data_IF_751195808183
#
_entry.id   IF_751195808183
#
_cell.length_a   1.000
_cell.length_b   1.000
_cell.length_c   1.000
_cell.angle_alpha   90.00
_cell.angle_beta   90.00
_cell.angle_gamma   90.00
#
_symmetry.space_group_name_H-M   'P 1'
#
loop_
_entity.id
_entity.type
_entity.pdbx_description
1 polymer ?
#
# COMPACT_ATOMS: atom_id res chain seq x y z
N UNK A 1 13.87 -14.66 -20.18
CA UNK A 1 15.01 -14.57 -20.00
C UNK A 1 15.55 -13.60 -18.52
N UNK A 2 15.02 -12.29 -18.87
CA UNK A 2 15.16 -11.39 -17.69
C UNK A 2 14.76 -11.89 -16.11
N UNK A 3 13.61 -12.08 -15.94
CA UNK A 3 13.32 -13.08 -14.66
C UNK A 3 14.03 -13.81 -13.97
N UNK A 4 14.64 -15.01 -14.70
CA UNK A 4 15.74 -15.56 -14.65
C UNK A 4 17.23 -15.04 -14.49
N UNK A 5 17.58 -14.19 -15.14
CA UNK A 5 18.50 -13.78 -14.46
C UNK A 5 18.39 -12.96 -13.20
N UNK A 6 17.06 -11.93 -12.84
CA UNK A 6 16.78 -11.24 -11.62
C UNK A 6 17.05 -12.39 -10.52
N UNK A 7 15.79 -13.58 -10.72
CA UNK A 7 16.22 -14.60 -9.66
C UNK A 7 17.53 -14.76 -9.44
N UNK A 8 18.47 -15.29 -10.12
CA UNK A 8 19.74 -15.89 -9.80
C UNK A 8 20.43 -14.55 -9.65
N UNK A 9 20.58 -13.18 -9.53
CA UNK A 9 21.24 -12.51 -8.83
C UNK A 9 20.47 -12.35 -7.60
N UNK A 10 19.02 -12.40 -7.33
CA UNK A 10 19.07 -12.39 -6.16
C UNK A 10 19.33 -13.58 -5.11
N UNK A 11 19.07 -14.48 -5.78
CA UNK A 11 19.80 -15.74 -5.29
C UNK A 11 21.24 -15.81 -4.60
N UNK A 12 22.04 -15.13 -6.02
CA UNK A 12 23.01 -14.95 -5.27
C UNK A 12 23.41 -13.85 -4.39
N UNK A 13 22.78 -12.87 -4.22
CA UNK A 13 22.90 -11.41 -2.75
C UNK A 13 22.47 -12.28 -1.57
N UNK A 14 21.94 -13.32 -1.68
CA UNK A 14 20.92 -14.05 -0.34
C UNK A 14 22.44 -14.66 0.14
N UNK A 15 22.79 -15.54 -0.75
CA UNK A 15 24.11 -16.87 -0.58
C UNK A 15 24.99 -16.25 0.10
N UNK A 16 26.16 -14.56 -0.71
CA UNK A 16 26.42 -13.88 0.14
C UNK A 16 26.35 -13.32 1.65
N UNK A 17 25.38 -13.39 2.10
CA UNK A 17 24.85 -12.99 3.34
C UNK A 17 25.76 -13.66 4.91
N UNK A 18 26.62 -13.19 5.27
CA UNK A 18 26.91 -13.81 6.67
C UNK A 18 25.57 -14.82 7.53
N UNK A 19 25.43 -15.71 7.79
CA UNK A 19 24.96 -16.84 8.28
C UNK A 19 25.14 -16.54 9.81
N UNK A 20 26.62 -16.22 10.09
CA UNK A 20 27.45 -16.20 11.52
C UNK A 20 27.53 -15.00 11.88
N UNK A 21 27.40 -14.77 13.34
CA UNK A 21 27.67 -13.52 14.32
C UNK A 21 28.95 -12.62 13.89
N UNK A 22 29.55 -13.65 13.62
CA UNK A 22 31.03 -12.88 13.11
C UNK A 22 31.20 -12.08 11.93
N UNK A 23 30.52 -12.62 10.86
CA UNK A 23 30.42 -11.99 9.78
C UNK A 23 29.37 -11.41 9.16
N UNK A 24 28.66 -11.16 10.28
CA UNK A 24 26.95 -10.34 10.28
C UNK A 24 28.26 -8.91 10.67
N UNK A 25 28.53 -9.22 11.88
CA UNK A 25 29.36 -8.16 12.17
C UNK A 25 30.23 -7.21 11.66
N UNK A 26 30.72 -7.55 11.24
CA UNK A 26 31.82 -6.96 9.74
C UNK A 26 30.93 -6.49 8.89
N UNK A 27 30.37 -7.30 8.48
CA UNK A 27 28.53 -6.92 7.14
C UNK A 27 28.80 -5.33 8.25
N UNK A 28 28.14 -5.38 8.71
CA UNK A 28 27.32 -4.02 9.36
C UNK A 28 28.65 -3.00 9.99
N UNK A 29 29.76 -3.37 10.16
CA UNK A 29 31.08 -2.23 10.34
C UNK A 29 31.62 -1.81 9.03
N UNK A 30 31.54 -2.78 7.56
CA UNK A 30 31.60 -2.32 6.46
C UNK A 30 30.51 -1.18 5.80
N UNK A 31 29.26 -1.53 6.01
CA UNK A 31 28.26 -0.43 5.66
C UNK A 31 28.16 0.43 6.29
N UNK A 32 28.76 0.61 7.89
CA UNK A 32 28.47 2.03 8.56
C UNK A 32 29.59 2.82 7.54
N UNK A 33 30.79 2.06 7.57
CA UNK A 33 32.07 3.14 6.20
C UNK A 33 31.67 3.66 5.63
N UNK A 34 30.95 2.94 4.44
CA UNK A 34 30.28 2.72 3.46
C UNK A 34 29.35 4.26 3.88
N UNK A 35 28.52 3.93 4.65
CA UNK A 35 27.75 5.56 4.71
C UNK A 35 28.04 6.68 5.15
N UNK A 36 29.07 6.73 6.15
CA UNK A 36 30.11 7.49 6.21
C UNK A 36 31.24 8.56 4.82
N UNK A 37 30.83 7.61 3.90
CA UNK A 37 31.64 7.97 2.55
C UNK A 37 30.63 8.59 1.67
N UNK A 38 29.40 8.12 1.88
CA UNK A 38 27.72 8.43 1.13
C UNK A 38 27.90 9.80 1.97
N UNK A 39 27.46 9.90 3.20
CA UNK A 39 27.82 10.98 3.54
C UNK A 39 28.44 12.32 3.44
N UNK A 40 29.63 12.50 3.87
CA UNK A 40 30.69 13.42 2.97
C UNK A 40 30.68 13.17 1.57
N UNK A 41 30.43 12.69 0.58
CA UNK A 41 29.69 12.77 -0.80
C UNK A 41 28.77 13.71 -0.64
N UNK A 42 27.97 13.65 0.20
CA UNK A 42 26.74 14.68 0.05
C UNK A 42 26.69 16.04 0.52
N UNK A 43 27.84 15.90 1.48
CA UNK A 43 28.45 17.03 2.12
C UNK A 43 28.69 18.19 1.28
N UNK A 44 29.81 17.20 0.25
CA UNK A 44 30.90 17.92 -0.08
C UNK A 44 29.55 18.38 -2.22
N UNK A 45 28.58 17.23 -2.36
CA UNK A 45 27.97 17.79 -3.16
C UNK A 45 26.48 17.66 -2.84
N UNK A 46 26.31 18.67 -2.07
CA UNK A 46 24.53 18.80 -2.19
C UNK A 46 23.62 18.90 -3.01
N UNK A 47 24.00 19.42 -4.35
CA UNK A 47 22.50 19.23 -5.34
C UNK A 47 22.44 17.90 -5.76
N UNK A 48 23.17 17.20 -5.97
CA UNK A 48 23.71 15.72 -6.64
C UNK A 48 22.94 15.09 -5.59
N UNK A 49 23.02 15.27 -4.26
CA UNK A 49 22.45 14.27 -3.48
C UNK A 49 20.85 14.75 -3.53
N UNK A 50 20.19 15.57 -3.55
CA UNK A 50 19.21 16.39 -3.87
C UNK A 50 18.52 15.95 -4.97
N UNK A 51 18.82 15.53 -6.19
CA UNK A 51 18.52 14.98 -7.22
C UNK A 51 18.17 13.41 -7.18
N UNK A 52 19.26 12.92 -6.28
CA UNK A 52 19.92 11.46 -6.34
C UNK A 52 18.08 11.24 -5.68
N UNK A 53 18.20 12.13 -4.62
CA UNK A 53 16.89 11.92 -3.42
C UNK A 53 15.46 12.23 -4.22
N UNK A 54 15.02 12.69 -4.63
CA UNK A 54 14.26 13.26 -5.88
C UNK A 54 13.78 11.66 -6.68
N UNK A 55 14.81 11.32 -7.53
CA UNK A 55 15.10 9.62 -8.03
C UNK A 55 14.57 8.48 -7.27
N UNK A 56 15.27 8.85 -6.43
CA UNK A 56 14.60 7.73 -5.16
C UNK A 56 13.32 7.42 -4.37
N UNK A 57 12.84 8.66 -4.09
CA UNK A 57 11.57 9.07 -3.78
C UNK A 57 10.79 8.48 -5.04
N UNK A 58 10.75 8.22 -6.57
CA UNK A 58 9.85 8.25 -7.42
C UNK A 58 10.25 6.84 -7.62
N UNK A 59 11.42 6.41 -7.19
CA UNK A 59 11.42 5.13 -7.40
C UNK A 59 10.33 3.91 -6.19
N UNK A 60 10.68 4.66 -5.04
CA UNK A 60 10.20 3.91 -3.77
C UNK A 60 8.37 3.81 -3.80
N UNK A 61 7.89 5.17 -4.72
CA UNK A 61 6.41 5.23 -5.25
C UNK A 61 5.57 4.05 -6.18
N UNK A 62 6.74 3.73 -7.31
CA UNK A 62 6.61 2.92 -8.37
C UNK A 62 6.86 1.46 -7.67
N UNK A 63 8.03 1.00 -6.69
CA UNK A 63 8.25 -0.25 -6.42
C UNK A 63 6.84 -0.05 -4.85
N UNK A 64 6.12 0.71 -4.16
CA UNK A 64 5.21 0.41 -3.70
C UNK A 64 3.78 -0.08 -4.53
N UNK A 65 3.54 0.80 -5.44
CA UNK A 65 2.29 0.43 -6.65
C UNK A 65 2.75 -1.33 -6.93
N UNK A 66 4.05 -1.59 -7.59
CA UNK A 66 4.71 -2.65 -8.16
C UNK A 66 4.17 -3.88 -6.98
N UNK A 67 4.52 -3.82 -5.52
CA UNK A 67 4.31 -4.96 -4.68
C UNK A 67 2.64 -5.03 -4.19
N UNK A 68 1.77 -3.79 -4.19
CA UNK A 68 0.75 -3.76 -4.64
C UNK A 68 -0.08 -4.96 -5.55
N UNK A 69 0.31 -4.75 -6.47
CA UNK A 69 0.04 -5.25 -7.86
C UNK A 69 0.07 -7.14 -8.04
N UNK A 70 1.58 -7.16 -7.77
CA UNK A 70 1.88 -8.42 -7.45
C UNK A 70 1.25 -8.98 -6.53
N UNK A 71 1.02 -8.59 -5.04
CA UNK A 71 -0.35 -8.88 -4.38
C UNK A 71 -1.43 -9.35 -4.82
N UNK A 72 -2.28 -8.54 -5.87
CA UNK A 72 -3.39 -8.85 -6.43
C UNK A 72 -3.72 -9.71 -7.16
N UNK A 73 -2.40 -10.06 -8.25
CA UNK A 73 -1.97 -10.67 -8.85
C UNK A 73 -1.79 -12.15 -8.51
N UNK A 74 -1.00 -12.33 -7.30
CA UNK A 74 -0.31 -13.30 -7.31
C UNK A 74 -1.00 -13.80 -5.78
N UNK A 75 -2.13 -13.37 -5.31
CA UNK A 75 -2.61 -13.44 -3.59
C UNK A 75 -4.12 -12.76 -4.45
N UNK A 76 -4.88 -13.38 -5.37
CA UNK A 76 -6.36 -13.33 -5.15
C UNK A 76 -6.39 -14.27 -3.94
N UNK A 77 -7.08 -13.11 -3.23
CA UNK A 77 -7.19 -13.26 -1.84
C UNK A 77 -8.66 -14.46 -1.72
N UNK A 78 -8.54 -15.42 -1.65
CA UNK A 78 -9.82 -16.19 -0.93
C UNK A 78 -10.50 -14.85 0.20
N UNK A 79 -11.68 -14.18 -0.66
CA UNK A 79 -12.58 -13.33 -0.02
C UNK A 79 -12.96 -14.59 1.39
N UNK A 80 -11.80 -14.78 2.48
CA UNK A 80 -12.33 -15.49 3.37
C UNK A 80 -12.90 -14.81 4.24
N UNK A 81 -13.91 -14.04 4.27
CA UNK A 81 -15.32 -14.39 5.55
C UNK A 81 -14.67 -12.87 6.28
N UNK A 82 -14.24 -12.36 6.07
CA UNK A 82 -14.59 -11.01 7.00
C UNK A 82 -15.43 -9.71 6.81
N UNK A 83 -15.81 -9.93 5.45
CA UNK A 83 -17.39 -9.34 5.46
C UNK A 83 -18.45 -9.89 5.49
N UNK A 84 -18.35 -11.54 5.49
CA UNK A 84 -19.81 -11.99 6.57
C UNK A 84 -19.71 -12.07 7.80
N UNK A 85 -18.94 -12.00 8.67
CA UNK A 85 -18.98 -11.79 10.09
C UNK A 85 -19.22 -10.34 10.33
N UNK A 86 -19.48 -9.20 9.91
CA UNK A 86 -19.79 -8.23 10.07
C UNK A 86 -20.91 -7.30 9.56
N UNK A 87 -21.55 -8.60 8.50
CA UNK A 87 -22.80 -8.33 8.42
C UNK A 87 -23.96 -9.08 9.61
N UNK A 88 -23.13 -9.97 9.74
CA UNK A 88 -23.78 -10.53 11.30
C UNK A 88 -23.83 -9.96 12.47
N UNK A 89 -23.31 -8.71 12.95
CA UNK A 89 -22.97 -7.75 13.95
C UNK A 89 -23.74 -6.80 13.84
N UNK A 90 -24.75 -7.03 12.67
CA UNK A 90 -25.47 -5.56 12.02
C UNK A 90 -26.82 -5.97 13.25
N UNK A 91 -27.12 -5.31 13.92
CA UNK A 91 -28.66 -5.34 14.72
C UNK A 91 -29.60 -4.57 13.26
N UNK A 92 -30.30 -6.09 13.40
CA UNK A 92 -31.58 -5.91 12.15
C UNK A 92 -32.79 -4.55 12.75
N UNK A 93 -31.98 -3.73 11.86
CA UNK A 93 -32.64 -2.50 12.29
C UNK A 93 -34.12 -2.83 10.85
N UNK A 94 -35.22 -2.83 12.23
CA UNK A 94 -36.60 -3.20 11.52
C UNK A 94 -37.38 -1.99 11.03
N UNK A 95 -36.45 -0.94 10.31
CA UNK A 95 -37.07 0.02 10.10
C UNK A 95 -36.78 0.47 8.42
N UNK A 96 -37.08 0.07 7.81
CA UNK A 96 -37.58 0.22 6.34
C UNK A 96 -38.67 1.19 5.62
N UNK A 97 -38.87 1.47 6.62
CA UNK A 97 -40.25 2.71 6.74
C UNK A 97 -39.08 4.09 6.07
N UNK A 98 -39.48 4.40 4.66
CA UNK A 98 -38.99 5.84 4.22
C UNK A 98 -39.70 7.18 4.48
N UNK A 99 -39.22 8.02 4.63
CA UNK A 99 -40.07 9.17 5.38
C UNK A 99 -41.33 9.62 4.45
N UNK A 100 -41.23 9.08 3.46
CA UNK A 100 -42.18 9.41 2.23
C UNK A 100 -43.17 8.61 2.75
N UNK A 101 -43.40 7.40 3.21
CA UNK A 101 -44.22 6.31 3.37
C UNK A 101 -45.20 6.48 4.45
N UNK A 102 -45.16 7.72 5.39
CA UNK A 102 -45.07 8.65 6.96
C UNK A 102 -46.40 9.52 6.04
N UNK A 103 -46.31 10.15 4.86
CA UNK A 103 -47.32 10.87 4.20
C UNK A 103 -48.59 10.51 3.89
N UNK A 104 -49.68 11.19 4.61
CA UNK A 104 -51.49 10.81 4.23
C UNK A 104 -51.52 11.09 2.77
N UNK A 105 -51.51 9.78 2.03
CA UNK A 105 -51.84 9.64 1.01
C UNK A 105 -53.82 9.89 0.23
N UNK A 106 -54.57 10.19 1.44
CA UNK A 106 -55.56 10.66 1.38
C UNK A 106 -55.96 12.07 1.91
N UNK A 107 -55.30 13.10 1.30
CA UNK A 107 -55.61 14.78 0.79
C UNK A 107 -55.31 14.86 -0.19
N UNK A 108 -57.11 15.14 -0.85
CA UNK A 108 -56.89 15.42 -2.35
C UNK A 108 -56.35 17.06 -2.17
N UNK A 109 -55.19 17.42 -3.28
CA UNK A 109 -54.99 18.96 -2.93
C UNK A 109 -55.85 19.61 -3.48
N UNK A 110 -56.35 20.84 -2.67
CA UNK A 110 -57.73 21.95 -2.75
C UNK A 110 -57.18 22.59 -3.85
N UNK A 111 -58.46 22.24 -5.31
CA UNK A 111 -58.93 22.90 -6.72
C UNK A 111 -59.20 24.37 -6.55
N UNK A 112 -58.36 24.75 -6.24
CA UNK A 112 -58.74 26.14 -5.93
C UNK A 112 -58.44 27.09 -7.18
N UNK A 113 -59.83 27.35 -8.18
CA UNK A 113 -59.73 27.96 -9.13
C UNK A 113 -60.16 29.10 -9.22
N UNK A 114 -59.26 30.13 -9.31
CA UNK A 114 -59.65 31.49 -9.29
C UNK A 114 -59.62 31.82 -10.71
N UNK A 115 -60.83 32.87 -11.34
CA UNK A 115 -61.22 33.63 -12.39
C UNK A 115 -60.33 33.04 -13.87
#
# INVERSE_FOLDING_TARGET
>A
MFIIRTVFWLGIIVLLLPADKAGQQRLTSAASEAYQRISTFCDRNGPTCVKAYEIWTSFKDKAAFGMELVGDVVFEKPQANTQLEEKRRQPLVRDTLQQSDLAPSWRAAERRKSN
#
